data_IF_605597164236
#
_entry.id   IF_605597164236
#
_cell.length_a   1.000
_cell.length_b   1.000
_cell.length_c   1.000
_cell.angle_alpha   90.00
_cell.angle_beta   90.00
_cell.angle_gamma   90.00
#
_symmetry.space_group_name_H-M   'P 1'
#
loop_
_entity.id
_entity.type
_entity.pdbx_description
1 polymer ?
#
# COMPACT_ATOMS: atom_id res chain seq x y z
N UNK A 1 -3.19 32.49 3.28
CA UNK A 1 -3.05 31.60 4.32
C UNK A 1 -3.76 30.17 3.48
N UNK A 2 -2.76 29.57 3.82
CA UNK A 2 -3.13 27.87 3.23
C UNK A 2 -4.43 26.96 4.13
N UNK A 3 -5.00 26.65 3.53
CA UNK A 3 -6.19 25.65 4.45
C UNK A 3 -5.18 24.41 4.06
N UNK A 4 -5.52 23.54 5.32
CA UNK A 4 -4.67 22.19 4.86
C UNK A 4 -5.74 21.29 5.14
N UNK A 5 -6.12 20.67 4.01
CA UNK A 5 -6.88 19.99 4.22
C UNK A 5 -6.81 18.64 4.13
N UNK A 6 -7.62 18.32 5.76
CA UNK A 6 -7.60 17.23 6.49
C UNK A 6 -8.29 15.75 6.10
N UNK A 7 -7.48 15.00 4.97
CA UNK A 7 -8.02 13.73 4.56
C UNK A 7 -8.14 12.28 5.36
N UNK A 8 -8.51 12.82 6.64
CA UNK A 8 -8.81 11.28 7.52
C UNK A 8 -10.10 11.47 7.48
N UNK A 9 -11.40 12.28 6.79
CA UNK A 9 -12.60 12.35 7.20
C UNK A 9 -13.48 11.36 5.53
N UNK A 10 -13.34 10.57 5.78
CA UNK A 10 -13.96 9.68 4.86
C UNK A 10 -15.70 9.50 5.62
N UNK A 11 -16.53 10.64 5.41
CA UNK A 11 -17.89 9.96 6.09
C UNK A 11 -18.30 8.62 5.12
N UNK A 12 -19.01 7.97 5.84
CA UNK A 12 -19.83 6.98 5.21
C UNK A 12 -21.20 7.02 6.18
N UNK A 13 -22.20 7.58 6.04
CA UNK A 13 -23.91 8.09 6.71
C UNK A 13 -24.58 6.38 6.73
N UNK A 14 -24.76 6.29 7.68
CA UNK A 14 -25.86 4.83 8.55
C UNK A 14 -24.85 3.62 9.17
N UNK A 15 -23.80 3.56 9.99
CA UNK A 15 -23.71 2.23 10.65
C UNK A 15 -23.23 2.87 11.41
N UNK A 16 -23.88 2.29 12.83
CA UNK A 16 -23.51 2.76 13.71
C UNK A 16 -21.66 2.45 14.77
N UNK A 17 -22.01 3.93 15.05
CA UNK A 17 -19.82 4.42 15.48
C UNK A 17 -19.83 3.19 16.76
N UNK A 18 -19.95 1.90 16.18
CA UNK A 18 -18.37 1.11 16.61
C UNK A 18 -16.84 2.26 16.56
N UNK A 19 -16.93 2.14 17.88
CA UNK A 19 -15.36 3.00 17.50
C UNK A 19 -14.48 2.16 17.39
N UNK A 20 -13.18 3.08 16.55
CA UNK A 20 -12.81 2.16 15.35
C UNK A 20 -11.97 1.40 16.67
N UNK A 21 -11.88 0.36 17.04
CA UNK A 21 -10.96 -0.50 17.73
C UNK A 21 -9.68 -0.50 16.69
N UNK A 22 -9.05 0.64 16.67
CA UNK A 22 -7.77 0.60 15.57
C UNK A 22 -7.14 -0.87 16.72
N UNK A 23 -7.10 -1.72 16.95
CA UNK A 23 -5.90 -2.82 16.70
C UNK A 23 -4.93 -1.99 16.02
N UNK A 24 -3.81 -1.30 17.17
CA UNK A 24 -2.63 -0.93 16.75
C UNK A 24 -2.27 -2.18 16.25
N UNK A 25 -1.93 -2.70 15.29
CA UNK A 25 -1.31 -3.37 14.57
C UNK A 25 0.12 -2.55 14.44
N UNK A 26 1.27 -3.44 15.35
CA UNK A 26 1.77 -2.82 15.65
C UNK A 26 2.46 -3.06 13.94
N UNK A 27 2.95 -1.62 13.82
CA UNK A 27 3.66 -0.96 13.01
C UNK A 27 4.88 -1.40 13.44
N UNK A 28 5.81 -3.03 13.24
CA UNK A 28 6.71 -3.40 13.96
C UNK A 28 7.77 -2.28 13.63
N UNK A 29 8.22 -1.93 14.87
CA UNK A 29 9.19 -0.94 14.80
C UNK A 29 10.77 -1.63 14.25
N UNK A 30 10.67 -1.62 12.85
CA UNK A 30 11.17 -3.04 12.79
C UNK A 30 12.39 -2.03 11.84
N UNK A 31 14.02 -2.28 12.02
CA UNK A 31 14.77 -1.55 11.43
C UNK A 31 14.53 -1.19 9.87
N UNK A 32 13.90 -2.35 9.40
CA UNK A 32 13.81 -2.49 7.59
C UNK A 32 12.90 -1.16 7.34
N UNK A 33 11.63 -1.07 8.18
CA UNK A 33 11.01 -0.21 7.70
C UNK A 33 11.46 1.20 8.03
N UNK A 34 12.04 1.38 9.11
CA UNK A 34 13.22 2.68 9.20
C UNK A 34 13.78 3.22 8.34
N UNK A 35 14.99 2.06 7.86
CA UNK A 35 15.83 2.26 6.97
C UNK A 35 15.49 2.70 5.41
N UNK A 36 13.78 1.96 5.05
CA UNK A 36 13.70 2.18 4.16
C UNK A 36 12.26 3.14 3.85
N UNK A 37 11.53 3.88 5.21
CA UNK A 37 11.35 5.25 5.20
C UNK A 37 11.50 6.26 4.65
N UNK A 38 13.24 6.36 4.85
CA UNK A 38 14.15 7.67 4.37
C UNK A 38 14.64 7.54 3.30
N UNK A 39 14.61 6.30 2.62
CA UNK A 39 15.59 6.10 1.44
C UNK A 39 14.50 6.64 -0.04
N UNK A 40 15.13 7.88 -0.53
CA UNK A 40 14.39 8.46 -1.82
C UNK A 40 14.55 7.55 -2.92
N UNK A 41 15.51 6.43 -3.07
CA UNK A 41 15.01 6.00 -4.34
C UNK A 41 14.15 4.82 -4.32
N UNK A 42 13.61 4.10 -3.06
CA UNK A 42 13.21 3.43 -2.10
C UNK A 42 11.57 4.11 -2.55
N UNK A 43 11.53 5.28 -1.82
CA UNK A 43 10.35 5.97 -1.81
C UNK A 43 9.54 6.39 -3.72
N UNK A 44 10.49 6.49 -4.62
CA UNK A 44 10.19 6.71 -5.52
C UNK A 44 9.84 5.55 -6.03
N UNK A 45 10.67 4.41 -6.51
CA UNK A 45 9.94 2.88 -6.85
C UNK A 45 8.40 2.72 -6.05
N UNK A 46 8.03 3.07 -4.57
CA UNK A 46 6.85 2.29 -4.38
C UNK A 46 5.62 3.40 -4.61
N UNK A 47 6.53 5.35 -5.27
CA UNK A 47 5.30 6.02 -5.65
C UNK A 47 5.09 5.37 -7.20
N UNK A 48 5.46 4.77 -7.69
CA UNK A 48 5.95 4.21 -9.24
C UNK A 48 5.33 3.28 -9.40
N UNK A 49 4.91 2.43 -8.13
CA UNK A 49 4.70 1.21 -8.28
C UNK A 49 3.03 1.41 -7.84
N UNK A 50 2.79 2.22 -6.97
CA UNK A 50 1.47 2.83 -6.57
C UNK A 50 0.46 2.98 -8.11
N UNK A 51 1.42 4.08 -8.65
CA UNK A 51 0.74 4.48 -9.62
C UNK A 51 0.21 4.05 -11.06
N UNK A 52 1.48 2.64 -10.67
CA UNK A 52 0.94 1.92 -12.00
C UNK A 52 0.14 0.78 -11.80
N UNK A 53 -0.53 0.22 -10.18
CA UNK A 53 -1.57 -0.48 -9.94
C UNK A 53 -2.29 0.23 -10.13
N UNK A 54 -2.68 1.73 -9.92
CA UNK A 54 -3.73 2.58 -10.10
C UNK A 54 -4.27 2.32 -11.85
N UNK A 55 -3.25 2.89 -12.69
CA UNK A 55 -3.39 2.54 -14.13
C UNK A 55 -3.49 1.64 -14.86
N UNK A 56 -2.85 0.67 -14.64
CA UNK A 56 -2.80 -0.67 -15.08
C UNK A 56 -3.17 -1.77 -14.49
N UNK A 57 -3.66 -1.85 -12.97
CA UNK A 57 -3.94 -3.18 -12.25
C UNK A 57 -2.44 -3.45 -11.59
N UNK A 58 -2.79 -4.72 -11.26
CA UNK A 58 -1.62 -5.47 -10.82
C UNK A 58 -1.06 -6.61 -11.89
N UNK A 59 -0.20 -7.81 -11.79
CA UNK A 59 -0.06 -8.36 -13.12
C UNK A 59 -0.52 -9.83 -11.89
N UNK A 60 -1.08 -10.57 -12.34
CA UNK A 60 -1.96 -11.92 -12.25
C UNK A 60 -0.23 -12.72 -11.60
N UNK A 61 -0.60 -13.21 -10.43
CA UNK A 61 0.33 -14.53 -10.13
C UNK A 61 0.72 -15.56 -10.97
N UNK A 62 -0.10 -16.14 -11.68
CA UNK A 62 0.23 -16.70 -12.58
C UNK A 62 0.64 -16.49 -14.10
N UNK A 63 0.38 -15.37 -14.24
CA UNK A 63 1.43 -14.59 -15.52
C UNK A 63 2.50 -14.41 -14.69
N UNK A 64 2.82 -13.81 -14.18
CA UNK A 64 4.60 -13.34 -13.26
C UNK A 64 4.97 -15.21 -13.50
N UNK A 65 4.75 -16.30 -12.87
CA UNK A 65 4.93 -17.64 -12.86
C UNK A 65 5.16 -17.68 -14.24
N UNK A 66 4.39 -17.84 -15.46
CA UNK A 66 5.01 -18.37 -16.51
C UNK A 66 5.53 -17.23 -17.31
N UNK A 67 6.06 -16.11 -16.67
CA UNK A 67 7.26 -15.21 -17.47
C UNK A 67 8.52 -15.52 -16.77
N UNK A 68 8.45 -16.23 -15.58
CA UNK A 68 9.77 -16.45 -15.01
C UNK A 68 9.89 -18.03 -15.19
N UNK A 69 8.83 -18.72 -15.71
CA UNK A 69 9.49 -19.98 -16.21
C UNK A 69 9.31 -20.53 -15.06
N UNK A 70 8.26 -20.35 -14.03
CA UNK A 70 7.80 -21.22 -12.26
C UNK A 70 6.60 -21.71 -12.56
N UNK A 71 6.17 -21.72 -13.72
CA UNK A 71 5.27 -22.91 -14.17
C UNK A 71 4.96 -24.13 -13.82
N UNK A 72 4.27 -24.62 -13.25
CA UNK A 72 4.89 -26.29 -12.89
C UNK A 72 4.31 -26.99 -13.72
N UNK A 73 4.15 -26.66 -14.92
CA UNK A 73 3.39 -27.61 -16.10
C UNK A 73 5.15 -27.81 -17.36
N UNK A 74 5.76 -28.25 -17.20
CA UNK A 74 6.98 -28.52 -17.57
C UNK A 74 6.75 -30.42 -18.30
#
# INVERSE_FOLDING_TARGET
>A
MSQQVDLTRIYYPNEPVTKPVVEREAFADDDETKALAKNPKFLSMISSSRLSIKEKGGIPLDEIKRELGLDDNL
#
